data_IF_719084210571
#
_entry.id   IF_719084210571
#
_cell.length_a   1.000
_cell.length_b   1.000
_cell.length_c   1.000
_cell.angle_alpha   90.00
_cell.angle_beta   90.00
_cell.angle_gamma   90.00
#
_symmetry.space_group_name_H-M   'P 1'
#
loop_
_entity.id
_entity.type
_entity.pdbx_description
1 polymer ?
#
# COMPACT_ATOMS: atom_id res chain seq x y z
N UNK A 1 7.56 19.34 -4.26
CA UNK A 1 7.27 18.25 -5.55
C UNK A 1 6.42 19.62 -6.20
N UNK A 2 6.26 19.82 -7.57
CA UNK A 2 5.04 20.44 -8.21
C UNK A 2 3.58 20.13 -7.91
N UNK A 3 2.86 20.31 -8.12
CA UNK A 3 1.30 20.18 -8.00
C UNK A 3 0.88 19.00 -9.12
N UNK A 4 1.55 19.14 -10.30
CA UNK A 4 1.27 18.45 -11.38
C UNK A 4 1.95 17.19 -11.57
N UNK A 5 3.53 16.66 -10.56
CA UNK A 5 3.41 16.16 -10.24
C UNK A 5 2.76 15.18 -8.87
N UNK A 6 2.20 16.11 -8.41
CA UNK A 6 1.50 15.33 -7.36
C UNK A 6 0.33 14.28 -8.00
N UNK A 7 -0.50 15.06 -8.94
CA UNK A 7 -1.65 14.82 -9.47
C UNK A 7 -1.22 13.36 -10.61
N UNK A 8 -0.31 13.48 -11.56
CA UNK A 8 0.53 12.05 -11.76
C UNK A 8 0.93 11.44 -10.96
N UNK A 9 1.04 11.69 -10.06
CA UNK A 9 1.73 10.42 -8.82
C UNK A 9 0.62 9.96 -8.32
N UNK A 10 -0.57 10.32 -8.06
CA UNK A 10 -1.84 9.95 -7.63
C UNK A 10 -2.62 9.43 -8.47
N UNK A 11 -2.77 9.41 -9.86
CA UNK A 11 -3.49 8.67 -11.17
C UNK A 11 -2.50 7.24 -11.04
N UNK A 12 -1.33 7.67 -10.90
CA UNK A 12 0.02 6.59 -11.15
C UNK A 12 -0.88 5.24 -9.88
N UNK A 13 -0.53 5.89 -9.00
CA UNK A 13 -0.90 5.25 -7.21
C UNK A 13 -2.43 4.25 -7.83
N UNK A 14 -3.34 5.30 -7.89
CA UNK A 14 -4.52 4.96 -8.10
C UNK A 14 -5.18 3.45 -8.84
N UNK A 15 -4.74 3.89 -10.22
CA UNK A 15 -5.31 2.96 -11.10
C UNK A 15 -4.35 2.38 -12.18
N UNK A 16 -3.03 1.95 -11.76
CA UNK A 16 -2.01 1.45 -12.36
C UNK A 16 -2.17 -0.30 -12.38
N UNK A 17 -2.63 -0.55 -10.99
CA UNK A 17 -2.80 -2.26 -10.88
C UNK A 17 -4.02 -2.77 -12.01
N UNK A 18 -5.39 -2.25 -11.83
CA UNK A 18 -6.10 -2.39 -12.21
C UNK A 18 -5.99 -2.48 -13.90
N UNK A 19 -5.36 -1.22 -14.25
CA UNK A 19 -5.61 -0.85 -15.72
C UNK A 19 -4.33 -1.87 -16.51
N UNK A 20 -2.91 -1.81 -15.84
CA UNK A 20 -2.09 -3.49 -15.86
C UNK A 20 -2.59 -4.57 -16.36
N UNK A 21 -3.46 -4.90 -15.22
CA UNK A 21 -4.37 -6.02 -15.96
C UNK A 21 -5.39 -5.97 -17.06
N UNK A 22 -6.13 -5.11 -17.15
CA UNK A 22 -6.44 -4.86 -18.29
C UNK A 22 -5.84 -4.78 -19.10
N UNK A 23 -4.72 -4.19 -19.07
CA UNK A 23 -3.42 -4.27 -20.55
C UNK A 23 -3.08 -5.80 -20.77
N UNK A 24 -2.92 -6.73 -19.81
CA UNK A 24 -2.38 -7.79 -19.96
C UNK A 24 -3.17 -8.95 -20.45
N UNK A 25 -5.34 -8.76 -20.65
CA UNK A 25 -6.00 -9.11 -21.35
C UNK A 25 -6.24 -8.22 -22.45
N UNK A 26 -5.41 -7.73 -23.03
CA UNK A 26 -5.75 -6.58 -24.06
C UNK A 26 -6.90 -5.83 -24.60
N UNK A 27 -7.29 -5.56 -23.14
CA UNK A 27 -8.72 -4.73 -22.65
C UNK A 27 -7.99 -3.01 -22.46
N UNK A 28 -9.01 -2.25 -23.10
CA UNK A 28 -8.81 -1.26 -22.54
C UNK A 28 -8.35 -0.44 -21.42
N UNK A 29 -8.03 0.12 -20.92
CA UNK A 29 -7.57 0.62 -19.47
C UNK A 29 -8.92 1.12 -19.14
N UNK A 30 -9.82 1.26 -17.70
CA UNK A 30 -10.86 1.97 -17.29
C UNK A 30 -10.72 3.59 -17.15
N UNK A 31 -9.41 3.93 -17.07
CA UNK A 31 -8.96 5.11 -16.49
C UNK A 31 -9.24 6.04 -18.04
N UNK A 32 -9.12 5.44 -19.11
CA UNK A 32 -9.27 6.03 -20.25
C UNK A 32 -10.63 6.21 -20.97
N UNK A 33 -11.45 5.04 -20.01
CA UNK A 33 -12.30 5.08 -20.70
C UNK A 33 -13.94 6.18 -19.58
N UNK A 34 -13.32 6.68 -18.42
CA UNK A 34 -14.20 7.17 -17.64
C UNK A 34 -13.10 8.67 -17.26
N UNK A 35 -14.00 9.79 -17.75
CA UNK A 35 -13.29 11.33 -17.41
C UNK A 35 -14.08 11.48 -15.63
N UNK A 36 -14.71 10.86 -15.27
CA UNK A 36 -15.15 10.76 -14.22
C UNK A 36 -14.26 10.35 -12.75
N UNK A 37 -13.44 9.29 -13.28
CA UNK A 37 -12.68 8.41 -12.26
C UNK A 37 -11.30 9.35 -12.37
N UNK A 38 -10.90 10.28 -13.64
CA UNK A 38 -9.84 11.32 -13.50
C UNK A 38 -10.28 12.38 -12.28
N UNK A 39 -11.44 13.11 -12.64
CA UNK A 39 -12.01 13.98 -12.01
C UNK A 39 -11.79 13.66 -10.43
N UNK A 40 -12.56 12.74 -10.01
CA UNK A 40 -12.67 12.49 -8.93
C UNK A 40 -10.83 11.97 -8.33
N UNK A 41 -9.87 11.28 -8.56
CA UNK A 41 -9.02 11.41 -8.11
C UNK A 41 -8.35 12.81 -8.15
N UNK A 42 -8.19 13.60 -9.15
CA UNK A 42 -8.18 14.90 -9.30
C UNK A 42 -8.75 15.88 -7.79
N UNK A 43 -9.62 15.82 -7.71
CA UNK A 43 -10.55 16.37 -6.52
C UNK A 43 -9.71 15.80 -5.15
N UNK A 44 -9.67 14.62 -4.76
CA UNK A 44 -9.08 13.57 -3.80
C UNK A 44 -7.24 14.35 -3.59
N UNK A 45 -6.46 14.69 -4.64
CA UNK A 45 -5.43 15.18 -4.82
C UNK A 45 -5.24 16.32 -4.42
N UNK A 46 -6.20 16.99 -5.00
CA UNK A 46 -6.19 18.72 -4.55
C UNK A 46 -6.74 18.93 -3.03
N UNK A 47 -7.89 18.02 -2.86
CA UNK A 47 -8.51 18.20 -1.18
C UNK A 47 -6.86 17.71 -0.27
N UNK A 48 -6.10 16.47 -0.52
CA UNK A 48 -4.96 16.56 -0.13
C UNK A 48 -4.27 17.46 0.05
N UNK A 49 -3.61 18.07 -0.68
CA UNK A 49 -2.68 18.68 -1.05
C UNK A 49 -3.32 20.25 -0.49
N UNK A 50 -4.39 20.72 -0.11
CA UNK A 50 -5.27 22.05 0.05
C UNK A 50 -4.85 21.69 1.74
N UNK A 51 -5.21 20.67 2.26
CA UNK A 51 -5.98 20.13 3.65
C UNK A 51 -4.77 19.75 4.46
N UNK A 52 -3.53 19.21 3.96
CA UNK A 52 -2.66 18.70 4.75
C UNK A 52 -1.86 19.90 5.51
N UNK A 53 -1.84 21.20 4.86
CA UNK A 53 -1.06 21.85 5.84
C UNK A 53 -2.03 22.48 6.78
N UNK A 54 -3.38 22.73 7.05
CA UNK A 54 -4.57 22.60 7.79
C UNK A 54 -4.73 21.11 9.10
N UNK A 55 -4.25 19.95 8.91
CA UNK A 55 -4.33 18.80 8.99
C UNK A 55 -3.32 18.90 10.22
N UNK A 56 -1.84 19.11 9.78
CA UNK A 56 -0.88 19.11 10.31
C UNK A 56 -1.18 20.12 12.00
N UNK A 57 -1.74 20.92 11.94
CA UNK A 57 -2.32 21.72 12.77
C UNK A 57 -3.49 21.42 13.77
N UNK A 58 -4.79 20.66 13.43
CA UNK A 58 -5.48 19.88 13.68
C UNK A 58 -5.26 18.35 14.39
N UNK A 59 -3.89 18.05 14.63
CA UNK A 59 -3.72 17.19 14.85
C UNK A 59 -4.39 16.07 15.92
N UNK A 60 -5.16 16.57 16.41
CA UNK A 60 -6.55 15.77 17.07
C UNK A 60 -7.81 14.98 16.45
N UNK A 61 -8.20 15.72 15.17
CA UNK A 61 -9.19 15.15 14.15
C UNK A 61 -8.37 14.28 13.02
N UNK A 62 -6.73 14.09 13.19
CA UNK A 62 -5.98 12.93 12.41
C UNK A 62 -6.63 11.66 12.44
N UNK A 63 -7.32 11.16 13.20
CA UNK A 63 -7.46 9.93 14.11
C UNK A 63 -9.08 9.35 13.55
N UNK A 64 -10.28 10.26 13.92
CA UNK A 64 -11.14 10.30 13.30
C UNK A 64 -11.07 10.04 11.82
N UNK A 65 -10.17 10.76 11.03
CA UNK A 65 -10.54 10.64 9.40
C UNK A 65 -9.48 9.10 9.00
N UNK A 66 -8.34 8.74 10.33
CA UNK A 66 -7.21 8.30 9.30
C UNK A 66 -8.36 6.41 9.37
N UNK A 67 -9.34 6.29 10.80
CA UNK A 67 -9.96 5.01 10.54
C UNK A 67 -10.97 4.88 9.49
N UNK A 68 -11.58 5.71 9.31
CA UNK A 68 -12.61 5.33 7.99
C UNK A 68 -11.94 5.19 6.71
N UNK A 69 -11.19 6.77 6.36
CA UNK A 69 -9.91 5.91 5.39
C UNK A 69 -9.23 5.04 4.95
N UNK A 70 -8.88 4.52 6.02
CA UNK A 70 -7.80 3.09 6.04
C UNK A 70 -9.02 1.25 5.94
N UNK A 71 -10.05 2.06 6.26
CA UNK A 71 -11.48 1.14 6.33
C UNK A 71 -11.89 1.15 4.59
N UNK A 72 -12.09 2.27 4.11
CA UNK A 72 -12.33 2.51 2.78
C UNK A 72 -11.18 1.80 1.56
N UNK A 73 -9.80 2.39 2.02
CA UNK A 73 -8.50 2.08 1.60
C UNK A 73 -8.47 0.31 1.26
N UNK A 74 -9.11 -0.09 2.47
CA UNK A 74 -9.07 -1.45 2.49
C UNK A 74 -10.13 -2.49 1.28
N UNK A 75 -11.10 -1.67 1.53
CA UNK A 75 -12.90 -1.70 0.89
C UNK A 75 -11.94 -1.65 -0.86
N UNK A 76 -11.52 -0.71 -1.16
CA UNK A 76 -11.07 -0.19 -2.18
C UNK A 76 -10.16 -1.31 -2.80
N UNK A 77 -9.06 -1.80 -2.25
CA UNK A 77 -8.19 -3.22 -2.66
C UNK A 77 -8.61 -4.34 -2.12
N UNK A 78 -9.24 -4.61 -1.66
CA UNK A 78 -9.91 -6.06 -1.68
C UNK A 78 -10.48 -5.79 -3.29
N UNK A 79 -11.48 -5.28 -3.30
CA UNK A 79 -12.49 -4.54 -4.17
C UNK A 79 -11.70 -4.71 -5.89
N UNK A 80 -10.61 -4.38 -5.63
CA UNK A 80 -9.32 -4.39 -6.88
C UNK A 80 -8.56 -5.30 -7.24
N UNK A 81 -8.32 -5.72 -6.17
CA UNK A 81 -7.81 -7.41 -6.47
C UNK A 81 -8.97 -8.31 -7.00
N UNK A 82 -9.91 -8.24 -6.42
CA UNK A 82 -10.74 -9.57 -6.81
C UNK A 82 -11.74 -9.21 -7.78
N UNK A 83 -12.47 -8.03 -8.46
CA UNK A 83 -12.59 -7.73 -9.70
C UNK A 83 -11.86 -7.21 -10.70
N UNK A 84 -11.07 -6.43 -10.51
CA UNK A 84 -10.07 -5.95 -11.64
C UNK A 84 -8.70 -6.78 -11.40
N UNK A 85 -8.67 -7.91 -10.80
CA UNK A 85 -7.80 -8.78 -10.90
C UNK A 85 -8.03 -10.60 -11.31
N UNK A 86 -8.33 -10.99 -10.12
CA UNK A 86 -9.04 -12.34 -10.13
C UNK A 86 -9.95 -12.67 -11.42
N UNK A 87 -11.05 -11.84 -10.75
CA UNK A 87 -12.71 -12.41 -11.61
C UNK A 87 -12.37 -12.02 -13.05
N UNK A 88 -11.86 -10.62 -13.07
CA UNK A 88 -11.21 -10.33 -14.71
C UNK A 88 -10.29 -11.61 -15.46
N UNK A 89 -9.25 -12.20 -14.71
CA UNK A 89 -8.37 -13.00 -15.00
C UNK A 89 -9.45 -14.06 -15.65
N UNK A 90 -10.07 -14.74 -14.10
CA UNK A 90 -11.31 -16.27 -14.68
C UNK A 90 -12.14 -16.17 -15.74
N UNK A 91 -12.54 -14.70 -15.99
CA UNK A 91 -13.21 -14.91 -17.37
C UNK A 91 -12.61 -14.51 -18.16
N UNK A 92 -11.86 -13.91 -18.64
CA UNK A 92 -10.49 -14.22 -19.92
C UNK A 92 -10.29 -15.50 -20.25
N UNK A 93 -9.73 -16.28 -19.23
CA UNK A 93 -8.39 -17.48 -19.10
C UNK A 93 -9.73 -18.25 -20.10
N UNK A 94 -8.90 -18.85 -21.25
CA UNK A 94 -9.34 -19.92 -21.94
C UNK A 94 -9.64 -21.97 -21.16
N UNK A 95 -8.17 -21.51 -20.30
CA UNK A 95 -8.06 -23.28 -20.17
C UNK A 95 -8.00 -22.91 -18.44
N UNK A 96 -9.07 -23.03 -18.03
CA UNK A 96 -10.03 -23.14 -16.70
C UNK A 96 -8.59 -24.29 -15.42
N UNK A 97 -7.46 -25.14 -15.79
CA UNK A 97 -6.32 -25.64 -15.06
C UNK A 97 -5.19 -24.72 -14.76
N UNK A 98 -5.65 -23.23 -15.51
CA UNK A 98 -4.16 -22.40 -14.84
C UNK A 98 -4.31 -21.44 -13.77
N UNK A 99 -3.86 -22.16 -12.65
CA UNK A 99 -4.43 -21.34 -11.09
C UNK A 99 -3.80 -20.33 -11.08
N UNK A 100 -2.45 -19.76 -11.67
CA UNK A 100 -1.11 -18.85 -11.11
C UNK A 100 -2.12 -17.64 -12.25
N UNK A 101 -2.55 -17.34 -13.09
CA UNK A 101 -2.86 -16.27 -14.11
C UNK A 101 -3.52 -15.26 -13.15
N UNK A 102 -4.75 -15.96 -12.55
CA UNK A 102 -5.36 -14.89 -11.39
C UNK A 102 -5.05 -14.80 -10.22
N UNK A 103 -4.31 -15.84 -9.71
CA UNK A 103 -3.05 -15.04 -8.45
C UNK A 103 -2.42 -13.98 -9.09
N UNK A 104 -1.66 -14.08 -10.17
CA UNK A 104 -0.80 -13.26 -10.50
C UNK A 104 -1.37 -11.90 -10.62
N UNK A 105 -2.96 -12.40 -11.62
CA UNK A 105 -3.36 -10.65 -12.16
C UNK A 105 -3.98 -10.34 -10.65
N UNK A 106 -4.34 -10.95 -9.44
CA UNK A 106 -4.88 -10.63 -8.26
C UNK A 106 -3.86 -9.62 -7.50
N UNK A 107 -2.81 -10.07 -7.62
CA UNK A 107 -1.42 -9.61 -6.72
C UNK A 107 -0.72 -8.07 -7.66
N UNK A 108 -1.29 -7.61 -8.93
CA UNK A 108 -0.85 -6.74 -9.80
C UNK A 108 -2.04 -6.05 -9.36
N UNK A 109 -3.04 -6.55 -9.65
CA UNK A 109 -4.34 -5.03 -9.36
C UNK A 109 -4.16 -4.46 -7.63
N UNK A 110 -3.81 -5.39 -6.42
CA UNK A 110 -3.73 -5.30 -5.66
C UNK A 110 -2.79 -4.11 -5.35
N UNK A 111 -1.63 -4.69 -5.87
CA UNK A 111 -0.04 -3.69 -5.29
C UNK A 111 0.72 -3.06 -6.06
N UNK A 112 0.32 -3.33 -7.90
CA UNK A 112 1.61 -2.46 -8.69
C UNK A 112 1.38 -1.17 -8.52
N UNK A 113 0.92 -0.50 -8.10
CA UNK A 113 0.39 1.01 -7.83
C UNK A 113 2.06 1.44 -6.92
N UNK A 114 1.75 0.62 -5.76
CA UNK A 114 2.81 0.55 -4.62
C UNK A 114 4.38 0.48 -5.54
N UNK A 115 4.81 -0.65 -6.06
CA UNK A 115 5.66 -1.29 -6.62
C UNK A 115 6.50 -0.28 -7.61
N UNK A 116 5.70 0.67 -8.64
CA UNK A 116 5.72 1.66 -9.89
C UNK A 116 6.07 2.99 -8.28
N UNK A 117 5.39 3.10 -7.86
CA UNK A 117 5.85 4.45 -6.75
C UNK A 117 7.54 4.10 -6.41
N UNK A 118 7.51 2.90 -5.60
CA UNK A 118 9.17 2.94 -4.99
C UNK A 118 9.95 2.68 -6.12
N UNK A 119 9.45 2.33 -7.15
CA UNK A 119 10.28 2.42 -8.37
C UNK A 119 11.34 3.08 -8.90
N UNK A 120 10.31 4.17 -8.81
CA UNK A 120 10.24 5.36 -10.23
C UNK A 120 10.78 6.70 -9.03
N UNK A 121 10.84 6.60 -7.48
CA UNK A 121 10.56 7.31 -6.44
C UNK A 121 9.56 8.54 -6.71
N UNK A 122 8.04 8.19 -7.26
CA UNK A 122 7.26 9.40 -7.46
C UNK A 122 6.33 10.31 -6.50
N UNK A 123 6.94 9.35 -5.13
CA UNK A 123 6.57 10.44 -3.79
C UNK A 123 7.60 10.65 -3.30
N UNK A 124 8.85 10.77 -4.29
CA UNK A 124 9.98 11.97 -3.60
C UNK A 124 9.98 13.36 -4.67
N UNK A 125 10.75 14.27 -3.91
CA UNK A 125 11.07 15.35 -4.71
C UNK A 125 11.11 15.68 -5.62
N UNK A 126 12.56 14.79 -5.33
CA UNK A 126 13.65 14.50 -6.66
C UNK A 126 13.00 12.87 -7.52
N UNK A 127 11.84 12.26 -8.55
CA UNK A 127 12.13 11.36 -9.11
C UNK A 127 13.59 10.33 -9.28
N UNK A 128 13.61 9.47 -8.68
CA UNK A 128 15.12 8.98 -8.97
C UNK A 128 14.54 6.79 -8.88
N UNK A 129 14.78 6.57 -10.18
CA UNK A 129 14.98 5.54 -10.57
C UNK A 129 15.59 4.06 -9.79
N UNK A 130 15.19 3.67 -8.75
CA UNK A 130 15.50 3.06 -7.86
C UNK A 130 14.32 1.25 -7.79
N UNK A 131 15.39 0.54 -7.57
CA UNK A 131 15.26 -1.33 -7.41
C UNK A 131 14.12 -0.81 -6.48
N UNK A 132 12.67 -1.46 -6.42
CA UNK A 132 11.81 -1.50 -5.50
C UNK A 132 12.19 -2.23 -4.02
N UNK A 133 12.35 -1.33 -3.20
CA UNK A 133 12.31 -2.22 -1.80
C UNK A 133 11.12 -3.22 -1.58
N UNK A 134 10.21 -3.12 -1.90
CA UNK A 134 9.20 -4.30 -2.17
C UNK A 134 9.90 -5.58 -2.71
N UNK A 135 10.36 -5.69 -3.49
CA UNK A 135 11.47 -6.83 -4.02
C UNK A 135 12.61 -6.98 -2.63
N UNK A 136 13.18 -6.20 -2.60
CA UNK A 136 14.54 -6.37 -1.73
C UNK A 136 14.16 -6.95 -0.22
N UNK A 137 12.57 -6.31 0.32
CA UNK A 137 12.10 -6.95 1.51
C UNK A 137 10.66 -6.86 1.49
N UNK A 138 10.48 -8.33 2.66
CA UNK A 138 8.85 -8.51 2.72
C UNK A 138 8.06 -7.12 2.79
N UNK A 139 6.76 -6.87 1.22
CA UNK A 139 6.26 -6.14 1.34
C UNK A 139 4.29 -6.70 2.41
N UNK A 140 3.85 -5.93 3.01
CA UNK A 140 2.67 -6.71 3.60
C UNK A 140 1.87 -5.85 2.59
N UNK A 141 1.64 -4.98 1.58
CA UNK A 141 0.73 -5.32 0.44
C UNK A 141 1.01 -6.18 -0.21
N UNK A 142 2.00 -6.38 -0.67
CA UNK A 142 1.98 -7.84 -1.75
C UNK A 142 1.83 -9.24 -1.23
N UNK A 143 1.63 -8.74 0.20
CA UNK A 143 1.53 -10.22 0.67
C UNK A 143 0.04 -10.66 1.41
N UNK A 144 -0.54 -9.46 1.19
CA UNK A 144 -2.10 -9.18 1.71
C UNK A 144 -2.82 -9.48 0.03
N UNK A 145 -2.05 -8.77 -0.88
CA UNK A 145 -2.92 -9.18 -2.13
C UNK A 145 -2.47 -10.51 -2.60
N UNK A 146 -1.39 -11.19 -2.26
CA UNK A 146 -1.60 -12.22 -2.82
C UNK A 146 -2.44 -13.39 -1.92
N UNK A 147 -2.71 -13.06 -0.23
CA UNK A 147 -3.64 -14.14 0.41
C UNK A 147 -5.14 -14.00 -0.48
N UNK A 148 -5.35 -12.59 -0.32
CA UNK A 148 -7.11 -12.19 -0.90
C UNK A 148 -7.13 -12.93 -2.01
N UNK A 149 -6.11 -12.78 -3.15
CA UNK A 149 -6.07 -13.66 -4.66
C UNK A 149 -6.36 -15.07 -4.61
N UNK A 150 -5.30 -15.81 -3.93
CA UNK A 150 -5.43 -17.11 -3.53
C UNK A 150 -7.29 -17.60 -2.52
N UNK A 151 -7.38 -16.53 -1.90
CA UNK A 151 -8.40 -17.30 -1.46
C UNK A 151 -9.82 -17.31 -2.05
N UNK A 152 -9.72 -16.28 -3.05
CA UNK A 152 -10.44 -15.77 -4.50
C UNK A 152 -10.82 -17.14 -5.37
N UNK A 153 -9.56 -17.22 -5.76
CA UNK A 153 -9.12 -18.49 -7.02
C UNK A 153 -9.89 -19.52 -5.78
N UNK A 154 -9.24 -20.16 -4.87
CA UNK A 154 -9.98 -21.40 -4.27
C UNK A 154 -11.28 -21.55 -3.78
N UNK A 155 -12.17 -20.06 -3.47
CA UNK A 155 -13.60 -19.99 -3.04
C UNK A 155 -14.50 -20.07 -4.66
N UNK A 156 -14.06 -19.73 -5.93
CA UNK A 156 -14.77 -19.92 -7.07
C UNK A 156 -13.99 -21.39 -7.52
N UNK A 157 -13.34 -21.63 -6.98
CA UNK A 157 -12.47 -22.94 -7.80
C UNK A 157 -13.44 -24.27 -7.26
N UNK A 158 -13.87 -24.34 -6.11
CA UNK A 158 -14.72 -25.50 -5.24
C UNK A 158 -15.99 -24.90 -5.83
N UNK A 159 -16.29 -23.86 -6.61
CA UNK A 159 -17.72 -23.72 -7.33
C UNK A 159 -17.62 -24.52 -8.58
N UNK A 160 -16.19 -24.35 -9.25
CA UNK A 160 -16.22 -25.05 -10.50
C UNK A 160 -15.56 -26.43 -10.61
N UNK A 161 -14.87 -27.29 -9.27
CA UNK A 161 -14.84 -28.13 -9.19
C UNK A 161 -15.23 -29.28 -8.26
N UNK A 162 -15.88 -30.59 -9.00
CA UNK A 162 -15.86 -31.22 -8.12
C UNK A 162 -14.73 -32.21 -7.91
N UNK A 163 -13.96 -32.04 -8.47
CA UNK A 163 -12.52 -33.34 -8.55
C UNK A 163 -11.92 -33.52 -7.45
N UNK A 164 -11.46 -32.83 -5.92
CA UNK A 164 -10.61 -32.61 -5.07
C UNK A 164 -11.40 -33.28 -4.04
N UNK A 165 -12.34 -33.49 -3.79
CA UNK A 165 -13.28 -33.97 -2.15
C UNK A 165 -13.31 -33.25 -1.06
N UNK A 166 -12.32 -32.13 -1.28
CA UNK A 166 -12.55 -30.70 -0.30
C UNK A 166 -13.41 -30.22 -0.62
N UNK A 167 -14.79 -29.94 -0.33
CA UNK A 167 -15.96 -29.00 -0.60
C UNK A 167 -15.93 -27.97 0.31
N UNK A 168 -15.98 -26.88 0.20
CA UNK A 168 -16.41 -25.21 0.76
C UNK A 168 -17.85 -25.13 0.89
N UNK A 169 -18.86 -26.15 -0.01
CA UNK A 169 -20.50 -26.33 0.70
C UNK A 169 -20.37 -26.47 1.96
N UNK A 170 -19.53 -27.72 2.11
CA UNK A 170 -19.68 -28.20 3.94
C UNK A 170 -20.02 -26.16 4.46
N UNK A 171 -19.85 -25.39 4.42
CA UNK A 171 -19.56 -24.27 5.35
C UNK A 171 -20.81 -23.24 4.46
N UNK A 172 -22.11 -22.61 4.73
CA UNK A 172 -22.93 -21.90 3.79
C UNK A 172 -22.39 -20.54 4.34
N UNK A 173 -21.42 -20.13 3.73
CA UNK A 173 -20.70 -18.60 3.79
C UNK A 173 -21.31 -18.32 2.24
N UNK A 174 -21.64 -17.45 2.69
CA UNK A 174 -22.18 -16.38 0.94
C UNK A 174 -20.32 -15.54 0.70
N UNK A 175 -19.97 -15.30 -0.43
CA UNK A 175 -18.96 -15.07 -0.96
C UNK A 175 -19.28 -13.25 -0.51
N UNK A 176 -20.19 -12.73 -0.40
CA UNK A 176 -20.30 -11.40 0.07
C UNK A 176 -19.56 -11.61 1.46
N UNK A 177 -19.74 -12.78 2.58
CA UNK A 177 -19.31 -12.88 3.81
C UNK A 177 -17.47 -13.00 3.79
N UNK A 178 -17.24 -13.64 2.77
CA UNK A 178 -15.61 -13.81 2.82
C UNK A 178 -14.86 -12.68 2.08
N UNK A 179 -15.70 -12.07 1.14
CA UNK A 179 -15.50 -10.67 1.29
C UNK A 179 -14.63 -9.51 2.19
N UNK A 180 -16.25 -9.46 3.13
CA UNK A 180 -16.22 -8.68 4.15
C UNK A 180 -15.60 -9.21 5.05
N UNK A 181 -15.15 -10.14 5.49
CA UNK A 181 -13.99 -10.88 6.47
C UNK A 181 -12.31 -10.40 5.20
N UNK A 182 -12.34 -10.64 4.66
CA UNK A 182 -11.25 -10.63 3.89
C UNK A 182 -10.74 -8.58 3.67
N UNK A 183 -11.77 -8.00 3.87
CA UNK A 183 -11.65 -6.51 4.25
C UNK A 183 -10.92 -5.92 5.77
N UNK A 184 -11.84 -6.86 6.51
CA UNK A 184 -11.52 -6.60 8.17
C UNK A 184 -9.90 -7.16 8.38
N UNK A 185 -9.94 -8.34 7.36
CA UNK A 185 -8.09 -8.79 7.45
C UNK A 185 -7.43 -7.95 7.16
N UNK A 186 -7.36 -7.11 6.05
CA UNK A 186 -5.97 -6.42 4.84
C UNK A 186 -6.58 -4.87 6.04
N UNK A 187 -7.96 -4.59 6.85
CA UNK A 187 -7.89 -3.03 7.39
C UNK A 187 -6.90 -3.30 8.63
N UNK A 188 -7.03 -4.33 9.33
CA UNK A 188 -6.39 -4.69 10.37
C UNK A 188 -5.21 -4.90 10.52
N UNK A 189 -4.71 -5.44 9.77
CA UNK A 189 -3.24 -5.55 9.07
C UNK A 189 -2.97 -4.07 8.57
N UNK A 190 -3.20 -3.63 7.86
CA UNK A 190 -2.97 -2.41 7.51
C UNK A 190 -2.45 -1.45 8.73
N UNK A 191 -3.66 -1.55 9.27
CA UNK A 191 -4.23 0.08 10.56
C UNK A 191 -2.85 -0.50 11.67
N UNK A 192 -2.59 -2.11 12.06
CA UNK A 192 -1.64 -2.28 12.97
C UNK A 192 -0.58 -2.23 12.25
N UNK A 193 -0.20 -2.29 11.32
CA UNK A 193 1.21 -1.59 10.29
C UNK A 193 1.30 -0.28 10.78
N UNK A 194 0.24 0.67 10.28
CA UNK A 194 0.35 1.86 10.63
C UNK A 194 1.10 2.52 11.82
N UNK A 195 0.03 1.98 12.63
CA UNK A 195 0.89 1.90 14.84
C UNK A 195 2.31 1.74 14.62
N UNK A 196 2.46 0.22 14.14
CA UNK A 196 3.98 0.27 14.49
C UNK A 196 4.99 1.01 13.57
N UNK A 197 4.62 1.50 12.73
CA UNK A 197 5.42 2.78 11.95
C UNK A 197 5.59 3.78 12.61
N UNK A 198 4.63 4.11 13.58
CA UNK A 198 4.38 5.56 13.76
C UNK A 198 5.24 5.69 15.00
N UNK A 199 5.24 4.32 15.75
CA UNK A 199 5.41 4.20 17.27
C UNK A 199 7.54 4.17 16.99
N UNK A 200 7.70 3.44 15.58
CA UNK A 200 9.29 3.54 15.60
C UNK A 200 9.65 4.57 15.05
N UNK A 201 9.14 5.91 14.43
CA UNK A 201 8.88 7.03 14.13
C UNK A 201 8.93 8.11 15.64
N UNK A 202 8.50 7.80 16.22
CA UNK A 202 8.28 8.75 17.89
C UNK A 202 9.99 9.34 17.64
N UNK A 203 9.93 10.84 18.16
CA UNK A 203 11.34 11.07 18.65
C UNK A 203 11.48 10.45 19.85
N UNK A 204 12.73 9.73 19.99
CA UNK A 204 13.46 9.31 21.21
C UNK A 204 13.04 10.56 22.10
N UNK A 205 12.03 10.57 22.93
CA UNK A 205 12.63 11.34 24.42
C UNK A 205 13.65 11.88 24.99
N UNK A 206 14.56 12.78 24.20
CA UNK A 206 15.51 12.99 25.06
C UNK A 206 15.34 13.18 26.71
N UNK A 207 15.86 12.25 27.44
CA UNK A 207 15.88 12.35 29.35
C UNK A 207 16.76 13.51 29.59
N UNK A 208 16.15 14.85 29.43
CA UNK A 208 16.72 15.48 30.02
C UNK A 208 16.27 15.00 31.46
N UNK A 209 17.39 14.81 32.21
CA UNK A 209 17.97 14.33 33.32
C UNK A 209 18.43 15.67 33.59
N UNK A 210 18.05 16.94 34.83
CA UNK A 210 18.51 17.65 35.59
C UNK A 210 20.34 17.80 35.73
N UNK A 211 20.52 18.82 35.27
CA UNK A 211 22.58 19.18 36.24
C UNK A 211 21.46 19.17 37.55
N UNK A 212 22.95 19.04 38.62
CA UNK A 212 22.96 19.36 39.73
C UNK A 212 22.92 18.24 40.64
N UNK A 213 24.72 18.13 41.33
CA UNK A 213 25.78 19.01 41.13
C UNK A 213 27.03 18.34 42.10
N UNK A 214 28.33 18.27 41.56
CA UNK A 214 29.30 18.89 42.89
C UNK A 214 30.46 19.00 41.84
N UNK A 215 31.42 20.32 41.83
CA UNK A 215 32.19 20.62 42.54
C UNK A 215 33.67 20.30 41.59
N UNK A 216 34.28 21.04 40.76
CA UNK A 216 35.88 21.37 40.79
C UNK A 216 36.76 20.32 41.04
N UNK A 217 38.00 19.24 40.52
CA UNK A 217 38.65 20.60 40.36
C UNK A 217 39.94 20.06 39.65
N UNK A 218 40.40 20.70 38.22
CA UNK A 218 41.26 20.91 37.81
C UNK A 218 42.16 21.08 36.72
N UNK A 219 43.25 22.19 36.57
CA UNK A 219 43.42 23.29 35.85
C UNK A 219 43.94 22.74 34.57
N UNK A 220 43.87 23.41 33.38
CA UNK A 220 45.17 23.60 32.05
C UNK A 220 45.62 23.94 32.26
N UNK A 221 46.71 24.17 31.69
CA UNK A 221 46.97 23.84 29.93
C UNK A 221 48.33 23.18 29.51
N UNK A 222 48.90 22.79 28.08
CA UNK A 222 49.95 23.07 27.69
C UNK A 222 50.02 22.95 26.05
N UNK A 223 50.71 23.53 25.11
CA UNK A 223 50.81 23.30 23.86
C UNK A 223 51.74 22.34 23.33
N UNK A 224 50.93 21.75 21.99
CA UNK A 224 52.79 21.72 20.66
C UNK A 224 52.28 21.20 19.48
N UNK A 225 52.03 21.54 18.44
CA UNK A 225 52.22 21.47 17.46
C UNK A 225 53.17 19.79 17.10
N UNK A 226 52.91 19.17 16.02
CA UNK A 226 53.99 18.99 14.83
C UNK A 226 53.03 18.04 13.59
N UNK A 227 53.37 18.64 12.87
CA UNK A 227 52.71 18.35 11.30
C UNK A 227 53.80 16.86 11.37
N UNK A 228 52.95 15.83 10.41
CA UNK A 228 53.82 15.56 8.93
C UNK A 228 53.00 14.73 8.23
N UNK A 229 53.28 15.05 7.02
CA UNK A 229 52.52 14.72 5.99
C UNK A 229 53.66 13.68 5.47
N UNK A 230 53.39 12.25 4.74
CA UNK A 230 53.81 11.73 3.42
C UNK A 230 52.86 10.68 2.88
#
# INVERSE_FOLDING_TARGET
>A
MSISQALVTVWILAVSGTNLTALLFNRTPGFFLTDKVVICYSLVALFVLFITPVFNILNLFSFAFVIPMSFLDAVSKVNAVLNGGVFLALKNQTDSTTFFTPIICGIIAGSFGGIIADAFGLLKEKPEFSFPASIKSFSVSVFLSAITALVAVEYKRDYFSNIAGFSWKSFPVEFDDIKAALVWIVFLVTFVNFFIQKKAFAPAKEVKAKSSGMSSVFSTPSKKKKQKAA
#
